data_IF_689943353638
#
_entry.id   IF_689943353638
#
_cell.length_a   1.000
_cell.length_b   1.000
_cell.length_c   1.000
_cell.angle_alpha   90.00
_cell.angle_beta   90.00
_cell.angle_gamma   90.00
#
_symmetry.space_group_name_H-M   'P 1'
#
loop_
_entity.id
_entity.type
_entity.pdbx_description
1 polymer ?
#
# COMPACT_ATOMS: atom_id res chain seq x y z
N UNK A 1 7.24 -20.15 26.78
CA UNK A 1 7.23 -20.45 25.42
C UNK A 1 6.05 -20.68 24.70
N UNK A 2 5.02 -20.39 25.32
CA UNK A 2 3.39 -20.68 24.74
C UNK A 2 3.04 -19.15 24.18
N UNK A 3 3.50 -17.98 25.46
CA UNK A 3 3.68 -16.40 24.86
C UNK A 3 4.11 -16.26 23.43
N UNK A 4 5.06 -16.47 23.61
CA UNK A 4 5.53 -16.44 21.90
C UNK A 4 4.62 -16.78 21.04
N UNK A 5 4.68 -18.29 21.26
CA UNK A 5 3.90 -18.37 20.07
C UNK A 5 1.86 -18.05 19.72
N UNK A 6 1.76 -17.94 21.03
CA UNK A 6 0.56 -16.91 21.08
C UNK A 6 0.88 -15.59 20.12
N UNK A 7 1.68 -14.47 20.29
CA UNK A 7 2.22 -13.56 19.65
C UNK A 7 2.76 -13.58 18.76
N UNK A 8 3.10 -15.17 17.96
CA UNK A 8 2.97 -15.05 16.04
C UNK A 8 1.75 -15.74 15.47
N UNK A 9 0.77 -16.12 16.67
CA UNK A 9 -0.92 -16.36 16.15
C UNK A 9 -1.24 -15.47 15.65
N UNK A 10 -0.85 -15.25 16.81
CA UNK A 10 -2.04 -12.99 16.67
C UNK A 10 -1.59 -12.16 15.39
N UNK A 11 -0.06 -12.06 15.12
CA UNK A 11 0.31 -11.61 14.40
C UNK A 11 0.01 -11.82 12.93
N UNK A 12 0.00 -13.10 13.05
CA UNK A 12 -0.80 -14.18 11.51
C UNK A 12 -1.97 -13.73 11.34
N UNK A 13 -2.65 -13.84 12.01
CA UNK A 13 -4.11 -13.69 12.26
C UNK A 13 -4.92 -12.49 11.89
N UNK A 14 -4.15 -11.05 12.52
CA UNK A 14 -4.27 -9.89 12.11
C UNK A 14 -3.48 -9.00 11.01
N UNK A 15 -2.67 -9.96 10.02
CA UNK A 15 -2.57 -9.90 8.64
C UNK A 15 -3.45 -9.94 7.40
N UNK A 16 -4.39 -11.22 8.35
CA UNK A 16 -5.52 -10.95 6.93
C UNK A 16 -6.95 -10.08 7.42
N UNK A 17 -6.77 -9.13 8.22
CA UNK A 17 -7.99 -8.27 8.39
C UNK A 17 -9.20 -8.58 8.42
N UNK A 18 -9.38 -9.55 8.53
CA UNK A 18 -11.18 -10.43 8.45
C UNK A 18 -11.19 -10.38 9.78
N UNK A 19 -13.08 -10.33 9.58
CA UNK A 19 -13.58 -10.31 11.18
C UNK A 19 -14.14 -12.07 11.47
N UNK A 20 -13.90 -12.76 10.27
CA UNK A 20 -14.43 -14.38 10.12
C UNK A 20 -12.57 -15.14 10.57
N UNK A 21 -12.17 -14.51 12.06
CA UNK A 21 -10.81 -15.00 12.46
C UNK A 21 -10.96 -16.73 12.21
N UNK A 22 -12.15 -17.17 13.14
CA UNK A 22 -12.51 -18.95 13.13
C UNK A 22 -11.84 -19.31 11.82
N UNK A 23 -12.08 -18.86 10.69
CA UNK A 23 -12.84 -19.76 9.57
C UNK A 23 -11.03 -19.70 8.99
N UNK A 24 -10.24 -18.42 9.33
CA UNK A 24 -9.06 -18.72 8.71
C UNK A 24 -8.13 -19.35 9.83
N UNK A 25 -8.07 -19.83 11.19
CA UNK A 25 -7.69 -20.53 11.87
C UNK A 25 -6.99 -21.77 11.13
N UNK A 26 -7.30 -22.68 11.22
CA UNK A 26 -7.00 -24.11 10.64
C UNK A 26 -5.90 -23.51 9.57
N UNK A 27 -5.99 -22.61 8.48
CA UNK A 27 -4.99 -22.49 7.22
C UNK A 27 -4.11 -21.31 8.03
N UNK A 28 -3.88 -20.72 8.88
CA UNK A 28 -2.86 -20.11 9.81
C UNK A 28 -1.77 -20.94 10.63
N UNK A 29 -2.42 -22.63 11.61
CA UNK A 29 -2.27 -23.03 12.10
C UNK A 29 -0.97 -23.98 10.84
N UNK A 30 -1.94 -24.13 9.77
CA UNK A 30 -1.38 -24.94 8.76
C UNK A 30 0.24 -24.55 8.71
N UNK A 31 -0.04 -23.07 8.44
CA UNK A 31 1.76 -22.49 7.82
C UNK A 31 2.11 -22.64 8.54
N UNK A 32 2.33 -21.96 10.14
CA UNK A 32 2.49 -21.90 11.63
C UNK A 32 3.17 -23.68 11.65
N UNK A 33 2.66 -24.29 11.17
CA UNK A 33 3.42 -26.14 11.52
C UNK A 33 4.27 -26.35 10.43
N UNK A 34 4.16 -25.48 9.29
CA UNK A 34 4.97 -25.57 8.05
C UNK A 34 6.21 -25.08 7.85
N UNK A 35 6.11 -24.25 9.00
CA UNK A 35 6.97 -22.71 8.75
C UNK A 35 8.27 -23.72 9.02
N UNK A 36 9.43 -23.48 8.15
CA UNK A 36 10.74 -23.82 8.81
C UNK A 36 11.40 -22.39 9.31
N UNK A 37 11.90 -23.16 10.30
CA UNK A 37 12.30 -22.11 11.40
C UNK A 37 13.81 -22.24 11.12
N UNK A 38 14.68 -20.81 11.26
CA UNK A 38 15.79 -20.39 10.93
C UNK A 38 16.74 -20.77 12.41
N UNK A 39 16.29 -20.72 13.54
CA UNK A 39 16.97 -21.26 14.63
C UNK A 39 17.24 -22.79 14.63
N UNK A 40 16.36 -23.82 13.64
CA UNK A 40 16.77 -25.14 14.17
C UNK A 40 16.73 -25.69 12.14
N UNK A 41 16.52 -24.58 11.93
CA UNK A 41 16.78 -25.54 9.92
C UNK A 41 15.44 -26.35 9.96
N UNK A 42 14.59 -26.38 10.66
CA UNK A 42 13.31 -27.06 10.49
C UNK A 42 12.15 -26.98 10.94
N UNK A 43 11.15 -27.24 10.26
CA UNK A 43 9.38 -27.25 10.77
C UNK A 43 8.88 -28.11 11.82
N UNK A 44 8.30 -27.49 12.71
CA UNK A 44 7.11 -28.06 13.75
C UNK A 44 7.02 -29.83 12.74
N UNK A 45 6.69 -29.63 12.14
CA UNK A 45 5.82 -30.83 11.24
C UNK A 45 6.99 -31.72 10.62
N UNK A 46 8.01 -31.26 10.35
CA UNK A 46 9.29 -32.12 10.51
C UNK A 46 9.69 -32.62 11.62
N UNK A 47 9.73 -31.63 12.91
CA UNK A 47 10.04 -32.70 14.10
C UNK A 47 9.05 -33.64 14.35
N UNK A 48 7.50 -33.69 14.11
CA UNK A 48 6.25 -34.40 14.80
C UNK A 48 6.42 -35.83 13.67
N UNK A 49 6.63 -35.79 12.85
CA UNK A 49 6.58 -36.75 11.43
C UNK A 49 7.85 -36.95 11.15
N UNK A 50 9.24 -36.89 11.41
CA UNK A 50 10.54 -36.74 10.86
C UNK A 50 10.65 -36.75 9.12
N UNK A 51 9.50 -35.64 8.74
CA UNK A 51 9.43 -35.85 7.11
C UNK A 51 8.57 -34.61 7.06
N UNK A 52 8.72 -34.22 5.93
CA UNK A 52 7.83 -32.88 5.13
C UNK A 52 6.99 -32.83 4.76
N UNK A 53 6.03 -32.47 5.09
CA UNK A 53 4.36 -32.42 5.16
C UNK A 53 4.35 -31.82 3.86
N UNK A 54 3.39 -32.53 2.90
CA UNK A 54 2.91 -31.77 2.04
C UNK A 54 1.61 -31.22 1.72
N UNK A 55 1.70 -29.79 1.38
CA UNK A 55 0.34 -29.01 1.56
C UNK A 55 -0.33 -29.01 0.69
N UNK A 56 -1.35 -29.35 0.46
CA UNK A 56 -2.75 -28.85 -0.75
C UNK A 56 -2.57 -28.08 -1.79
N UNK A 57 -1.32 -26.84 -1.69
CA UNK A 57 -0.88 -26.05 -2.60
C UNK A 57 0.49 -26.43 -3.22
N UNK A 58 0.77 -27.46 -2.66
CA UNK A 58 2.15 -27.95 -3.37
C UNK A 58 2.11 -29.03 -4.39
N UNK A 59 1.58 -29.48 -4.34
CA UNK A 59 0.17 -29.98 -5.37
C UNK A 59 -0.72 -29.53 -6.52
N UNK A 60 0.10 -28.57 -7.08
CA UNK A 60 -0.94 -27.97 -8.22
C UNK A 60 -0.17 -28.77 -9.60
N UNK A 61 -0.73 -30.66 -9.43
CA UNK A 61 -1.16 -31.07 -10.78
C UNK A 61 -2.41 -30.33 -10.96
N UNK A 62 -2.28 -29.95 -12.43
CA UNK A 62 -3.65 -30.00 -13.45
C UNK A 62 -5.29 -30.56 -12.88
N UNK A 63 -5.95 -29.99 -12.45
CA UNK A 63 -7.59 -30.27 -12.18
C UNK A 63 -7.62 -31.61 -11.53
N UNK A 64 -9.02 -31.33 -10.25
CA UNK A 64 -9.69 -31.91 -10.88
C UNK A 64 -11.35 -30.91 -9.66
N UNK A 65 -10.30 -29.95 -9.13
CA UNK A 65 -11.63 -29.25 -8.31
C UNK A 65 -12.54 -28.03 -9.33
N UNK A 66 -13.54 -28.75 -9.93
CA UNK A 66 -14.02 -27.29 -10.59
C UNK A 66 -15.14 -26.84 -9.63
N UNK A 67 -14.46 -25.90 -8.54
CA UNK A 67 -15.53 -25.06 -8.18
C UNK A 67 -16.62 -24.96 -8.93
N UNK A 68 -17.81 -24.38 -8.65
CA UNK A 68 -19.05 -23.64 -9.09
C UNK A 68 -18.79 -22.05 -9.47
N UNK A 69 -18.37 -21.90 -11.14
CA UNK A 69 -17.96 -20.75 -11.74
C UNK A 69 -18.91 -19.55 -10.46
N UNK A 70 -20.04 -19.85 -10.35
CA UNK A 70 -21.09 -18.85 -10.01
C UNK A 70 -20.73 -18.78 -8.24
N UNK A 71 -20.06 -19.29 -7.47
CA UNK A 71 -19.92 -20.05 -6.33
C UNK A 71 -18.44 -18.44 -5.89
N UNK A 72 -17.43 -18.77 -7.17
CA UNK A 72 -16.35 -18.11 -7.24
C UNK A 72 -16.71 -16.65 -7.58
N UNK A 73 -17.15 -16.42 -8.52
CA UNK A 73 -18.02 -14.95 -9.30
C UNK A 73 -18.37 -14.25 -7.74
N UNK A 74 -19.15 -14.93 -6.98
CA UNK A 74 -19.91 -14.31 -5.65
C UNK A 74 -19.50 -13.93 -5.12
N UNK A 75 -18.12 -14.52 -4.84
CA UNK A 75 -17.25 -14.22 -3.76
C UNK A 75 -16.43 -13.02 -3.71
N UNK A 76 -15.76 -13.40 -5.50
CA UNK A 76 -15.21 -12.65 -5.77
C UNK A 76 -15.91 -10.83 -5.95
N UNK A 77 -17.10 -11.05 -6.41
CA UNK A 77 -17.75 -10.02 -6.20
C UNK A 77 -18.23 -9.17 -5.24
N UNK A 78 -18.12 -9.86 -3.86
CA UNK A 78 -18.53 -9.88 -2.52
C UNK A 78 -17.38 -8.87 -2.10
N UNK A 79 -15.67 -10.14 -2.30
CA UNK A 79 -14.33 -9.12 -1.83
C UNK A 79 -14.15 -8.10 -2.58
N UNK A 80 -14.31 -7.62 -4.01
CA UNK A 80 -13.92 -6.39 -4.50
C UNK A 80 -15.30 -5.54 -4.00
N UNK A 81 -16.21 -5.60 -3.75
CA UNK A 81 -17.37 -4.49 -2.47
C UNK A 81 -16.80 -3.88 -1.53
N UNK A 82 -15.89 -5.09 -0.74
CA UNK A 82 -15.23 -5.01 0.65
C UNK A 82 -13.89 -4.24 0.72
N UNK A 83 -13.03 -4.57 -0.86
CA UNK A 83 -12.30 -3.24 -0.89
C UNK A 83 -12.13 -2.08 -1.54
N UNK A 84 -12.88 -1.21 -0.60
CA UNK A 84 -13.27 0.23 -1.15
C UNK A 84 -11.46 1.23 -0.82
N UNK A 85 -11.57 1.66 -1.61
CA UNK A 85 -10.49 2.55 -1.33
C UNK A 85 -10.37 3.32 -0.63
N UNK A 86 -9.75 4.13 0.36
CA UNK A 86 -9.44 4.85 1.63
C UNK A 86 -9.96 6.06 1.05
N UNK A 87 -10.09 6.70 1.35
CA UNK A 87 -10.29 8.39 0.83
C UNK A 87 -9.47 8.75 1.42
N UNK A 88 -8.41 9.48 0.73
CA UNK A 88 -7.05 9.87 0.68
C UNK A 88 -7.90 11.61 1.14
N UNK A 89 -8.11 11.77 2.40
CA UNK A 89 -8.80 13.51 2.41
C UNK A 89 -7.55 14.22 2.96
N UNK A 90 -7.16 14.62 1.49
CA UNK A 90 -6.57 15.82 1.96
C UNK A 90 -6.50 17.07 2.19
N UNK A 91 -6.29 16.99 3.84
CA UNK A 91 -7.06 17.43 4.88
C UNK A 91 -5.94 18.86 4.94
N UNK A 92 -5.06 18.89 4.10
CA UNK A 92 -4.08 20.46 3.87
C UNK A 92 -5.08 21.52 2.89
N UNK A 93 -4.85 22.55 3.58
CA UNK A 93 -5.17 23.91 2.66
C UNK A 93 -3.60 24.13 1.83
N UNK A 94 -3.35 24.02 0.90
CA UNK A 94 -2.39 24.05 -0.55
C UNK A 94 -2.21 24.83 -0.01
N UNK A 95 -1.10 25.50 0.94
CA UNK A 95 -0.50 27.09 1.17
C UNK A 95 0.33 27.17 0.19
N UNK A 96 0.41 28.42 -0.71
CA UNK A 96 1.55 28.14 -1.56
C UNK A 96 2.84 28.81 -1.28
N UNK A 97 3.59 28.25 -1.09
CA UNK A 97 5.20 28.97 -0.81
C UNK A 97 5.56 29.99 -1.35
N UNK A 98 5.84 31.25 -0.56
CA UNK A 98 6.07 32.58 -0.64
C UNK A 98 7.59 32.94 0.32
N UNK A 99 7.86 33.27 -0.43
CA UNK A 99 9.62 34.18 0.05
C UNK A 99 9.15 35.42 0.44
N UNK A 100 9.74 35.56 1.88
CA UNK A 100 9.29 36.88 2.79
C UNK A 100 9.89 37.87 1.83
N UNK A 101 10.85 37.75 1.37
CA UNK A 101 11.37 39.00 0.47
C UNK A 101 11.09 39.16 -0.76
N UNK A 102 9.63 38.47 -1.08
CA UNK A 102 9.44 38.66 -2.34
C UNK A 102 8.46 39.83 -2.33
N UNK A 103 8.02 40.36 -0.85
CA UNK A 103 7.30 42.06 -1.22
C UNK A 103 8.69 43.56 -1.38
N UNK A 104 9.63 42.81 -1.15
CA UNK A 104 10.60 43.65 -0.88
C UNK A 104 11.98 43.76 -2.25
N UNK A 105 11.53 42.69 -2.81
CA UNK A 105 12.20 42.55 -4.21
C UNK A 105 11.88 43.38 -5.41
N UNK A 106 12.78 44.34 -5.76
CA UNK A 106 12.80 45.15 -6.64
C UNK A 106 12.35 44.76 -8.39
N UNK A 107 12.92 43.52 -8.54
CA UNK A 107 12.89 42.93 -9.84
C UNK A 107 12.94 41.23 -9.82
N UNK A 108 12.00 41.06 -10.77
CA UNK A 108 11.49 39.12 -10.85
C UNK A 108 11.84 38.79 -11.96
N UNK A 109 12.27 37.21 -12.01
CA UNK A 109 12.67 36.80 -13.40
C UNK A 109 10.66 35.60 -13.55
N UNK A 110 10.45 35.95 -14.27
CA UNK A 110 9.46 35.75 -14.92
C UNK A 110 9.27 33.72 -15.59
N UNK A 111 8.76 32.76 -15.43
CA UNK A 111 8.64 31.43 -16.46
C UNK A 111 8.35 31.95 -17.31
N UNK A 112 8.54 31.40 -18.76
CA UNK A 112 7.80 30.86 -19.56
C UNK A 112 7.39 30.00 -19.49
N UNK A 113 6.66 29.40 -19.63
CA UNK A 113 6.00 28.22 -19.58
C UNK A 113 6.07 27.23 -21.12
N UNK A 114 5.60 28.36 -22.28
CA UNK A 114 5.49 27.89 -23.52
C UNK A 114 6.96 28.09 -24.27
N UNK A 115 7.94 27.97 -23.97
CA UNK A 115 9.48 27.79 -24.94
C UNK A 115 9.68 27.50 -25.86
N UNK A 116 10.28 27.94 -26.94
CA UNK A 116 11.17 26.57 -27.78
C UNK A 116 12.57 25.92 -27.42
N UNK A 117 13.19 25.18 -28.33
CA UNK A 117 14.48 24.72 -27.90
C UNK A 117 15.52 25.49 -27.83
N UNK A 118 16.27 25.63 -26.98
CA UNK A 118 17.40 26.43 -26.70
C UNK A 118 17.11 27.66 -26.12
N UNK A 119 15.46 27.73 -25.91
CA UNK A 119 15.42 29.34 -25.26
C UNK A 119 15.56 29.29 -23.51
N UNK A 120 15.98 30.39 -23.04
CA UNK A 120 16.08 30.93 -21.89
C UNK A 120 14.63 30.44 -20.70
N UNK A 121 14.49 29.79 -19.68
CA UNK A 121 13.04 29.25 -19.36
C UNK A 121 12.28 30.32 -18.54
N UNK A 122 13.78 31.49 -18.39
CA UNK A 122 13.00 32.64 -17.26
C UNK A 122 13.69 33.83 -17.98
N UNK A 123 12.09 34.65 -18.09
CA UNK A 123 12.88 36.23 -19.18
C UNK A 123 13.12 37.07 -17.95
N UNK A 124 13.95 38.27 -18.41
CA UNK A 124 15.03 39.03 -17.42
C UNK A 124 14.46 39.87 -16.22
N UNK A 125 15.33 40.24 -15.49
CA UNK A 125 14.25 40.42 -14.05
C UNK A 125 14.00 42.24 -14.52
N UNK A 126 12.32 41.45 -14.59
CA UNK A 126 11.23 42.22 -14.27
C UNK A 126 11.23 43.41 -13.26
N UNK A 127 11.03 44.70 -13.03
CA UNK A 127 10.95 45.82 -12.23
C UNK A 127 9.19 45.08 -11.61
N UNK A 128 9.20 45.05 -10.22
CA UNK A 128 8.13 44.73 -9.54
C UNK A 128 6.91 46.19 -10.08
N UNK A 129 6.04 46.04 -10.35
CA UNK A 129 4.89 47.02 -10.37
C UNK A 129 4.66 47.00 -8.57
N UNK A 130 4.46 48.06 -8.01
CA UNK A 130 3.98 48.42 -6.66
C UNK A 130 2.19 48.32 -7.20
N UNK A 131 1.71 47.61 -5.84
CA UNK A 131 0.53 46.69 -5.55
C UNK A 131 -0.63 47.55 -6.38
N UNK A 132 -1.32 47.44 -7.31
CA UNK A 132 -2.96 47.27 -7.33
C UNK A 132 -3.18 45.61 -8.03
N UNK A 133 -4.18 45.13 -6.74
CA UNK A 133 -5.10 43.79 -6.56
C UNK A 133 -4.09 42.81 -7.41
N UNK A 134 -3.94 41.73 -6.57
CA UNK A 134 -3.33 40.78 -7.35
C UNK A 134 -5.24 39.75 -6.57
N UNK A 135 -5.90 40.34 -7.22
CA UNK A 135 -7.03 39.40 -7.22
C UNK A 135 -6.72 37.99 -7.75
N UNK A 136 -6.84 37.05 -7.04
CA UNK A 136 -6.66 35.53 -7.23
C UNK A 136 -7.99 34.78 -8.04
N UNK A 137 -8.24 35.02 -9.07
CA UNK A 137 -9.47 34.84 -10.07
C UNK A 137 -9.26 33.15 -10.19
N UNK A 138 -10.09 32.92 -9.52
CA UNK A 138 -10.40 30.86 -9.52
C UNK A 138 -10.73 30.19 -10.93
#
# INVERSE_FOLDING_TARGET
MIERWHRTLKAALMCHNSSNWANLLPTVLLGLRNQVRLDTGASPAEFLFGTTLRIPGEFVTDNDFTPDPQIFVNDFRTFMRECKPVPVTHKYKKRAFYYKDLASCTHVFLRNDAKRALERLYSGPHQSFNESQKGCSR
#
